data_IF_839701429522
#
_entry.id   IF_839701429522
#
_cell.length_a   1.000
_cell.length_b   1.000
_cell.length_c   1.000
_cell.angle_alpha   90.00
_cell.angle_beta   90.00
_cell.angle_gamma   90.00
#
_symmetry.space_group_name_H-M   'P 1'
#
loop_
_entity.id
_entity.type
_entity.pdbx_description
1 polymer ?
#
# COMPACT_ATOMS: atom_id res chain seq x y z
N UNK A 1 60.42 -80.50 -0.01
CA UNK A 1 59.06 -81.32 -0.04
C UNK A 1 58.47 -80.72 -0.38
N UNK A 2 58.23 -80.86 -1.28
CA UNK A 2 56.28 -81.09 -2.28
C UNK A 2 55.63 -80.99 -1.62
N UNK A 3 54.43 -79.89 -1.77
CA UNK A 3 53.51 -80.54 -2.74
C UNK A 3 52.45 -79.34 -2.79
N UNK A 4 51.85 -79.37 -3.96
CA UNK A 4 50.90 -78.68 -4.87
C UNK A 4 49.34 -78.74 -4.29
N UNK A 5 48.50 -77.83 -4.57
CA UNK A 5 47.09 -77.85 -4.90
C UNK A 5 46.77 -76.33 -5.39
N UNK A 6 46.40 -76.17 -6.69
CA UNK A 6 45.26 -76.57 -7.33
C UNK A 6 43.49 -75.86 -6.52
N UNK A 7 43.79 -74.31 -7.10
CA UNK A 7 42.56 -73.86 -8.34
C UNK A 7 41.43 -73.32 -7.49
N UNK A 8 40.54 -72.25 -7.94
CA UNK A 8 39.46 -71.84 -8.32
C UNK A 8 39.20 -70.60 -8.36
N UNK A 9 39.25 -69.91 -9.58
CA UNK A 9 38.50 -68.69 -10.19
C UNK A 9 37.14 -68.42 -9.71
N UNK A 10 37.20 -67.57 -9.17
CA UNK A 10 35.23 -67.13 -9.11
C UNK A 10 35.36 -65.64 -9.37
N UNK A 11 35.08 -65.78 -10.87
CA UNK A 11 34.75 -64.13 -11.22
C UNK A 11 33.36 -63.38 -10.28
N UNK A 12 33.79 -62.29 -9.66
CA UNK A 12 32.63 -61.57 -9.15
C UNK A 12 32.52 -60.35 -10.32
N UNK A 13 31.31 -60.38 -10.40
CA UNK A 13 30.36 -59.40 -11.70
C UNK A 13 30.31 -58.86 -11.23
N UNK A 14 30.83 -57.24 -10.57
CA UNK A 14 30.28 -56.51 -10.46
C UNK A 14 29.34 -55.56 -11.67
N UNK A 15 27.96 -55.52 -10.55
CA UNK A 15 26.85 -54.75 -11.02
C UNK A 15 27.06 -53.52 -10.71
N UNK A 16 27.49 -51.98 -11.77
CA UNK A 16 27.07 -51.06 -11.62
C UNK A 16 25.72 -50.56 -11.96
N UNK A 17 25.06 -50.81 -10.42
CA UNK A 17 23.76 -49.89 -10.47
C UNK A 17 24.14 -48.41 -10.85
N UNK A 18 24.15 -47.98 -11.66
CA UNK A 18 23.90 -46.41 -11.99
C UNK A 18 22.90 -45.97 -11.60
N UNK A 19 22.77 -44.80 -10.50
CA UNK A 19 21.76 -44.00 -9.86
C UNK A 19 21.55 -42.65 -11.03
N UNK A 20 20.73 -43.14 -11.84
CA UNK A 20 20.44 -41.80 -12.29
C UNK A 20 19.31 -41.26 -11.35
N UNK A 21 20.04 -40.30 -10.88
CA UNK A 21 19.27 -39.18 -9.96
C UNK A 21 18.42 -38.27 -11.39
N UNK A 22 17.42 -38.84 -11.37
CA UNK A 22 16.61 -37.92 -12.04
C UNK A 22 16.03 -36.79 -11.15
N UNK A 23 16.78 -35.64 -12.15
CA UNK A 23 16.04 -34.52 -11.15
C UNK A 23 14.35 -34.22 -11.79
N UNK A 24 13.96 -34.58 -11.00
CA UNK A 24 12.54 -34.73 -10.63
C UNK A 24 12.30 -32.86 -10.73
N UNK A 25 11.93 -32.27 -12.26
CA UNK A 25 11.08 -31.15 -11.65
C UNK A 25 10.07 -30.86 -11.27
N UNK A 26 9.83 -29.97 -9.80
CA UNK A 26 8.66 -29.83 -9.21
C UNK A 26 7.85 -29.44 -10.07
N UNK A 27 6.75 -29.84 -10.07
CA UNK A 27 5.34 -29.54 -10.99
C UNK A 27 5.02 -27.83 -10.96
N UNK A 28 5.87 -27.01 -11.62
CA UNK A 28 5.00 -25.45 -11.30
C UNK A 28 3.88 -25.58 -11.02
N UNK A 29 3.48 -25.34 -9.46
CA UNK A 29 2.20 -24.97 -9.89
C UNK A 29 1.41 -24.10 -10.59
N UNK A 30 0.71 -24.78 -11.16
CA UNK A 30 -0.08 -23.45 -12.38
C UNK A 30 -0.95 -22.78 -11.13
N UNK A 31 -0.30 -21.72 -11.35
CA UNK A 31 -0.62 -20.53 -10.32
C UNK A 31 -1.81 -20.16 -10.85
N UNK A 32 -3.28 -20.27 -10.49
CA UNK A 32 -4.21 -19.64 -10.89
C UNK A 32 -4.23 -18.22 -11.05
N UNK A 33 -4.80 -17.94 -12.02
CA UNK A 33 -4.73 -16.26 -12.40
C UNK A 33 -5.23 -15.57 -11.06
N UNK A 34 -4.64 -14.31 -11.16
CA UNK A 34 -5.39 -13.78 -9.52
C UNK A 34 -6.59 -13.09 -9.98
N UNK A 35 -7.36 -13.06 -8.82
CA UNK A 35 -8.93 -12.56 -8.83
C UNK A 35 -8.97 -11.26 -9.12
N UNK A 36 -10.05 -10.92 -9.57
CA UNK A 36 -10.26 -9.15 -9.85
C UNK A 36 -10.83 -8.44 -7.93
N UNK A 37 -10.80 -7.58 -7.87
CA UNK A 37 -11.03 -6.61 -6.99
C UNK A 37 -12.25 -5.93 -7.27
N UNK A 38 -13.66 -6.88 -6.06
CA UNK A 38 -14.56 -6.24 -6.30
C UNK A 38 -14.92 -5.72 -5.15
N UNK A 39 -15.30 -4.48 -5.44
CA UNK A 39 -15.54 -3.47 -4.56
C UNK A 39 -16.48 -3.81 -3.05
N UNK A 40 -17.66 -4.70 -3.50
CA UNK A 40 -18.64 -4.91 -2.81
C UNK A 40 -17.96 -6.10 -1.60
N UNK A 41 -16.78 -6.31 -1.85
CA UNK A 41 -16.29 -7.38 -0.37
C UNK A 41 -15.39 -6.09 0.40
N UNK A 42 -15.00 -5.16 0.16
CA UNK A 42 -14.48 -4.20 0.83
C UNK A 42 -15.32 -3.48 1.53
N UNK A 43 -14.79 -2.25 2.63
CA UNK A 43 -15.55 -1.52 3.58
C UNK A 43 -14.65 -0.11 3.68
N UNK A 44 -13.57 -0.08 2.94
CA UNK A 44 -12.99 1.29 2.88
C UNK A 44 -12.56 1.50 1.87
N UNK A 45 -12.78 2.74 0.82
CA UNK A 45 -12.67 3.10 0.04
C UNK A 45 -12.04 4.29 -0.03
N UNK A 46 -11.51 4.73 -1.78
CA UNK A 46 -10.85 5.95 -2.03
C UNK A 46 -11.74 6.19 -3.08
N UNK A 47 -11.82 7.84 -2.83
CA UNK A 47 -13.13 8.24 -3.77
C UNK A 47 -12.68 9.86 -4.10
N UNK A 48 -12.83 9.96 -5.71
CA UNK A 48 -11.70 10.52 -6.15
C UNK A 48 -12.99 12.31 -6.27
N UNK A 49 -13.03 13.80 -6.25
CA UNK A 49 -13.64 14.46 -6.39
C UNK A 49 -14.11 14.24 -8.07
N UNK A 50 -15.07 14.82 -7.98
CA UNK A 50 -16.27 14.64 -10.03
C UNK A 50 -16.74 13.12 -9.77
N UNK A 51 -16.61 11.98 -9.07
CA UNK A 51 -17.28 10.91 -9.36
C UNK A 51 -18.25 10.43 -8.40
N UNK A 52 -19.37 10.16 -9.17
CA UNK A 52 -20.85 10.03 -8.25
C UNK A 52 -20.53 8.75 -7.86
N UNK A 53 -21.06 8.92 -6.35
CA UNK A 53 -21.06 7.95 -4.53
C UNK A 53 -21.48 7.04 -5.85
N UNK A 54 -21.01 5.60 -5.72
CA UNK A 54 -21.46 4.34 -5.53
C UNK A 54 -22.23 3.51 -4.63
N UNK A 55 -23.04 3.10 -5.43
CA UNK A 55 -24.04 1.89 -3.95
C UNK A 55 -23.19 1.70 -3.08
N UNK A 56 -22.04 1.09 -3.20
CA UNK A 56 -21.08 0.31 -2.51
C UNK A 56 -20.24 1.41 -0.82
N UNK A 57 -20.52 2.00 -1.12
CA UNK A 57 -20.25 3.48 0.05
C UNK A 57 -21.06 3.41 0.56
N UNK A 58 -22.33 3.17 0.55
CA UNK A 58 -23.69 2.88 1.78
C UNK A 58 -23.15 1.81 2.86
N UNK A 59 -22.22 1.26 2.90
CA UNK A 59 -22.22 0.26 3.51
C UNK A 59 -20.38 0.62 4.10
N UNK A 60 -19.67 1.18 3.34
CA UNK A 60 -18.43 1.56 4.21
C UNK A 60 -18.10 2.07 5.43
N UNK A 61 -16.98 1.87 5.87
CA UNK A 61 -16.89 1.85 7.35
C UNK A 61 -15.96 3.11 7.51
N UNK A 62 -15.17 3.35 6.05
CA UNK A 62 -13.91 4.05 6.46
C UNK A 62 -13.93 4.81 4.86
N UNK A 63 -13.94 6.29 4.12
CA UNK A 63 -14.04 6.52 3.11
C UNK A 63 -12.95 7.81 3.01
N UNK A 64 -11.99 7.43 1.98
CA UNK A 64 -11.10 8.56 1.81
C UNK A 64 -11.19 9.54 1.07
N UNK A 65 -11.48 10.25 1.36
CA UNK A 65 -12.39 11.99 0.05
C UNK A 65 -11.61 12.62 -0.49
N UNK A 66 -11.12 12.88 -1.43
CA UNK A 66 -10.42 13.74 -2.12
C UNK A 66 -11.08 15.42 -1.74
N UNK A 67 -10.85 15.93 -1.44
CA UNK A 67 -10.93 17.56 -1.17
C UNK A 67 -10.34 18.21 -2.11
N UNK A 68 -9.10 18.66 -2.05
CA UNK A 68 -8.29 19.30 -2.90
C UNK A 68 -6.71 18.81 -3.39
N UNK A 69 -6.35 19.36 -4.21
CA UNK A 69 -4.69 19.88 -4.63
C UNK A 69 -3.59 20.60 -4.37
N UNK A 70 -2.71 20.77 -4.04
CA UNK A 70 -1.41 21.28 -3.96
C UNK A 70 -0.34 21.72 -5.15
N UNK A 71 -0.80 22.17 -6.26
CA UNK A 71 -0.39 21.76 -7.63
C UNK A 71 1.86 22.54 -7.63
N UNK A 72 1.87 21.98 -8.60
CA UNK A 72 3.20 21.88 -8.59
C UNK A 72 3.63 23.71 -8.97
N UNK A 73 2.28 24.45 -9.52
CA UNK A 73 2.81 26.38 -10.44
C UNK A 73 3.65 26.64 -8.48
N UNK A 74 4.30 27.88 -8.69
CA UNK A 74 4.52 28.71 -7.90
C UNK A 74 4.10 30.05 -8.05
N UNK A 75 3.63 30.66 -6.86
CA UNK A 75 3.78 30.31 -5.29
C UNK A 75 2.71 28.84 -5.11
N UNK A 76 2.89 27.61 -3.81
CA UNK A 76 2.07 26.45 -3.65
C UNK A 76 0.48 27.58 -3.64
N UNK A 77 -0.38 26.72 -3.96
CA UNK A 77 -1.45 27.18 -3.85
C UNK A 77 -2.51 25.79 -3.69
N UNK A 78 -3.34 25.96 -2.79
CA UNK A 78 -4.51 24.62 -2.89
C UNK A 78 -5.46 25.13 -3.73
N UNK A 79 -6.14 23.87 -4.52
CA UNK A 79 -6.98 24.17 -5.42
C UNK A 79 -7.84 23.15 -4.90
N UNK A 80 -9.14 23.68 -4.58
CA UNK A 80 -10.54 22.75 -4.28
C UNK A 80 -10.97 22.25 -4.87
N UNK A 81 -11.13 20.96 -5.01
CA UNK A 81 -11.51 19.96 -6.23
C UNK A 81 -13.29 19.41 -5.57
N UNK A 82 -13.80 20.26 -4.56
CA UNK A 82 -15.03 19.83 -4.00
C UNK A 82 -16.04 20.94 -3.92
N UNK A 83 -16.62 21.40 -4.19
CA UNK A 83 -17.67 22.55 -4.57
C UNK A 83 -18.28 22.82 -3.19
N UNK A 84 -18.54 21.39 -2.33
CA UNK A 84 -19.13 21.56 -0.97
C UNK A 84 -18.80 20.51 -0.21
N UNK A 85 -18.80 20.67 1.11
CA UNK A 85 -18.60 19.47 1.79
C UNK A 85 -19.74 18.03 2.11
N UNK A 86 -19.21 17.22 1.87
CA UNK A 86 -19.95 16.31 2.14
C UNK A 86 -20.21 15.87 3.15
N UNK A 87 -21.84 15.15 3.20
CA UNK A 87 -22.76 14.74 5.10
C UNK A 87 -22.85 13.41 4.84
N UNK A 88 -21.28 12.37 5.28
CA UNK A 88 -21.61 11.21 5.68
C UNK A 88 -21.77 10.66 7.39
N UNK A 89 -22.64 10.20 7.64
CA UNK A 89 -22.55 10.14 9.15
C UNK A 89 -22.48 8.41 9.47
N UNK A 90 -22.46 7.27 8.52
CA UNK A 90 -22.57 6.60 8.67
C UNK A 90 -20.65 5.43 8.72
N UNK A 91 -20.19 6.51 7.98
CA UNK A 91 -18.68 6.06 8.25
C UNK A 91 -17.54 7.21 8.56
N UNK A 92 -16.37 6.60 8.74
CA UNK A 92 -15.17 7.29 9.55
C UNK A 92 -14.82 7.92 8.33
N UNK A 93 -14.74 9.44 8.14
CA UNK A 93 -14.11 10.40 7.22
C UNK A 93 -12.18 10.45 6.88
N UNK A 94 -11.41 10.24 6.05
CA UNK A 94 -10.50 10.99 5.85
C UNK A 94 -10.28 12.11 4.84
N UNK A 95 -9.82 13.14 5.34
CA UNK A 95 -9.77 14.38 4.05
C UNK A 95 -8.69 14.04 3.40
N UNK A 96 -9.15 14.23 2.35
CA UNK A 96 -7.74 13.50 1.36
C UNK A 96 -7.06 15.19 0.81
N UNK A 97 -5.56 15.38 0.60
CA UNK A 97 -5.06 16.46 0.06
C UNK A 97 -4.05 15.78 -1.02
N UNK A 98 -3.94 16.03 -2.05
CA UNK A 98 -2.86 15.19 -3.34
C UNK A 98 -1.90 16.61 -3.07
N UNK A 99 -0.63 16.11 -3.09
CA UNK A 99 0.34 16.71 -3.60
C UNK A 99 1.04 16.45 -4.63
N UNK A 100 1.72 18.04 -4.93
CA UNK A 100 2.42 17.87 -6.29
C UNK A 100 3.62 18.46 -5.50
N UNK A 101 3.94 19.04 -4.31
CA UNK A 101 5.20 19.63 -3.75
C UNK A 101 4.93 19.50 -2.50
N UNK A 102 6.14 20.02 -1.92
CA UNK A 102 6.24 19.88 -0.13
C UNK A 102 6.74 21.15 0.57
N UNK A 103 7.04 21.91 -0.43
CA UNK A 103 7.23 23.42 0.30
C UNK A 103 5.89 24.37 0.67
N UNK A 104 4.91 23.69 1.07
CA UNK A 104 3.46 24.20 1.61
C UNK A 104 4.01 26.20 2.42
N UNK A 105 3.24 27.19 2.16
CA UNK A 105 3.47 28.32 2.70
C UNK A 105 2.18 28.49 3.67
N UNK A 106 2.17 29.30 4.27
CA UNK A 106 1.47 29.85 5.75
C UNK A 106 -0.16 29.74 4.98
N UNK A 107 -0.55 30.33 3.74
CA UNK A 107 -1.95 30.35 3.11
C UNK A 107 -2.16 28.80 2.99
N UNK A 108 -1.59 27.92 2.20
CA UNK A 108 -1.69 26.15 2.22
C UNK A 108 -2.72 25.93 3.59
N UNK A 109 -1.36 25.88 4.37
CA UNK A 109 -1.86 25.22 5.91
C UNK A 109 -3.30 25.74 6.43
N UNK A 110 -3.64 26.91 6.16
CA UNK A 110 -4.29 27.68 6.85
C UNK A 110 -5.48 26.63 6.20
N UNK A 111 -5.61 27.07 5.20
CA UNK A 111 -6.78 26.24 4.42
C UNK A 111 -6.98 24.81 4.28
N UNK A 112 -5.89 24.31 4.69
CA UNK A 112 -6.27 22.55 4.54
C UNK A 112 -7.30 22.09 6.21
N UNK A 113 -6.01 23.18 7.44
CA UNK A 113 -6.65 23.02 8.56
C UNK A 113 -8.84 23.63 8.36
N UNK A 114 -8.75 24.65 7.88
CA UNK A 114 -10.44 25.46 7.54
C UNK A 114 -10.77 23.99 7.01
N UNK A 115 -10.28 23.53 6.24
CA UNK A 115 -11.42 22.29 6.12
C UNK A 115 -11.71 21.53 6.96
N UNK A 116 -10.50 20.95 7.34
CA UNK A 116 -10.73 19.85 8.57
C UNK A 116 -11.49 20.90 9.85
N UNK A 117 -11.71 21.59 9.78
CA UNK A 117 -12.70 22.44 11.11
C UNK A 117 -14.22 22.30 10.14
N UNK A 118 -14.00 22.68 8.86
CA UNK A 118 -15.65 23.00 8.17
C UNK A 118 -16.02 21.33 7.99
N UNK A 119 -15.30 20.40 7.45
CA UNK A 119 -15.95 19.04 7.81
C UNK A 119 -16.36 18.54 8.91
N UNK A 120 -15.83 18.47 9.78
CA UNK A 120 -15.96 18.30 11.34
C UNK A 120 -16.92 18.65 11.70
N UNK A 121 -17.42 20.24 11.56
CA UNK A 121 -18.40 21.37 11.98
C UNK A 121 -19.83 20.74 10.91
N UNK A 122 -19.65 19.63 9.76
CA UNK A 122 -20.30 19.80 9.28
C UNK A 122 -21.31 18.43 9.58
N UNK A 123 -20.89 17.59 11.27
CA UNK A 123 -21.27 16.94 11.49
C UNK A 123 -20.80 15.19 10.91
N UNK A 124 -19.82 15.17 10.28
CA UNK A 124 -18.66 14.14 9.75
C UNK A 124 -18.14 13.59 10.85
N UNK A 125 -18.05 12.31 10.62
CA UNK A 125 -16.79 11.30 11.43
C UNK A 125 -15.75 11.94 11.13
N UNK A 126 -14.81 12.71 11.37
CA UNK A 126 -13.78 12.72 10.43
C UNK A 126 -12.50 12.31 11.64
N UNK A 127 -11.66 11.22 10.97
CA UNK A 127 -10.52 10.47 11.53
C UNK A 127 -9.37 11.64 11.13
N UNK A 128 -9.29 12.23 10.34
CA UNK A 128 -7.72 12.92 9.82
C UNK A 128 -7.25 13.69 8.72
N UNK A 129 -6.46 13.89 8.47
CA UNK A 129 -5.55 14.23 7.27
C UNK A 129 -5.15 13.22 6.41
N UNK A 130 -5.46 12.91 5.30
CA UNK A 130 -4.62 12.24 4.33
C UNK A 130 -3.57 12.66 3.36
N UNK A 131 -2.47 12.60 3.69
CA UNK A 131 -1.66 13.26 2.03
C UNK A 131 -0.98 12.42 1.35
N UNK A 132 -1.86 12.73 0.25
CA UNK A 132 -1.43 11.58 -0.96
C UNK A 132 -0.22 12.49 -2.03
N UNK A 133 0.38 11.82 -1.51
CA UNK A 133 2.47 12.20 -2.54
C UNK A 133 3.24 11.11 -3.16
N UNK A 134 3.07 11.09 -4.39
CA UNK A 134 3.94 9.79 -5.19
C UNK A 134 5.46 10.20 -4.94
N UNK A 135 5.72 9.85 -3.44
CA UNK A 135 6.80 10.27 -2.70
C UNK A 135 7.59 8.60 -3.55
N UNK A 136 9.08 9.22 -4.44
CA UNK A 136 10.00 8.13 -4.93
C UNK A 136 10.79 7.73 -3.54
N UNK A 137 11.37 6.64 -4.02
CA UNK A 137 11.85 6.00 -2.78
C UNK A 137 13.54 7.13 -2.10
N UNK A 138 14.09 7.42 -3.01
CA UNK A 138 14.75 8.76 -3.39
C UNK A 138 14.37 9.45 -2.79
N UNK A 139 14.56 10.51 -1.71
CA UNK A 139 13.59 12.45 -0.81
C UNK A 139 12.55 11.57 -0.13
N UNK A 140 12.70 10.50 0.57
CA UNK A 140 11.67 10.33 1.66
C UNK A 140 12.07 10.90 2.95
N UNK A 141 13.68 11.15 3.08
CA UNK A 141 13.92 12.29 4.19
C UNK A 141 13.41 13.30 4.10
N UNK A 142 12.94 13.83 2.81
CA UNK A 142 12.75 15.41 2.64
C UNK A 142 10.43 15.33 2.52
N UNK A 143 10.30 14.26 2.66
CA UNK A 143 8.89 13.78 2.80
C UNK A 143 8.99 13.32 4.30
N UNK A 144 9.52 12.82 4.91
CA UNK A 144 9.73 12.72 6.52
C UNK A 144 9.65 13.94 7.28
N UNK A 145 10.59 14.98 6.99
CA UNK A 145 10.72 16.16 7.13
C UNK A 145 9.57 17.23 7.02
N UNK A 146 8.91 17.13 5.81
CA UNK A 146 7.71 17.70 5.85
C UNK A 146 6.48 17.20 6.80
N UNK A 147 6.23 16.31 6.68
CA UNK A 147 5.19 15.67 7.68
C UNK A 147 5.20 15.47 8.91
N UNK A 148 6.40 16.01 9.72
CA UNK A 148 6.91 16.35 10.96
C UNK A 148 6.37 17.78 10.85
N UNK A 149 6.43 18.82 9.64
CA UNK A 149 5.89 19.43 10.11
C UNK A 149 4.76 19.54 10.27
N UNK A 150 3.94 18.84 9.42
CA UNK A 150 1.90 18.62 9.13
C UNK A 150 1.63 17.99 10.14
N UNK A 151 2.14 17.01 10.86
CA UNK A 151 2.38 16.94 12.21
C UNK A 151 1.85 17.93 13.48
N UNK A 152 3.21 18.38 13.58
CA UNK A 152 3.04 19.92 14.89
C UNK A 152 2.24 20.92 14.45
N UNK A 153 1.37 21.00 13.13
CA UNK A 153 0.41 21.73 12.79
C UNK A 153 -0.86 21.41 13.24
N UNK A 154 -1.15 19.71 12.54
CA UNK A 154 -2.36 19.28 13.09
C UNK A 154 -2.61 19.05 14.08
N UNK A 155 -3.97 19.46 14.83
CA UNK A 155 -4.36 19.15 16.02
C UNK A 155 -4.51 17.99 16.49
N UNK A 156 -3.82 17.40 17.76
CA UNK A 156 -3.94 16.39 18.52
C UNK A 156 -5.12 15.08 18.25
N UNK A 157 -6.33 16.30 18.18
CA UNK A 157 -7.54 14.74 17.84
C UNK A 157 -7.49 14.26 16.38
N UNK A 158 -6.65 14.72 15.27
CA UNK A 158 -6.60 14.57 14.14
C UNK A 158 -5.65 13.04 14.02
N UNK A 159 -5.90 12.40 13.21
CA UNK A 159 -4.97 11.48 12.13
C UNK A 159 -4.42 11.65 11.29
N UNK A 160 -3.06 11.79 11.54
CA UNK A 160 -2.56 11.47 9.45
C UNK A 160 -2.16 10.69 9.42
N UNK A 161 -2.66 10.50 7.66
CA UNK A 161 -2.31 9.23 7.02
C UNK A 161 -1.83 9.74 5.85
N UNK A 162 -1.05 8.76 5.14
CA UNK A 162 -0.32 9.35 3.98
C UNK A 162 -0.52 7.95 2.78
N UNK A 163 -0.77 8.34 1.40
CA UNK A 163 -0.33 7.34 0.59
C UNK A 163 1.10 7.03 0.40
N UNK A 164 1.47 5.73 0.03
CA UNK A 164 3.04 5.05 -0.10
C UNK A 164 2.97 4.61 -1.51
N UNK A 165 4.53 3.95 -1.21
CA UNK A 165 4.65 3.57 -3.24
C UNK A 165 4.97 2.09 -2.57
N UNK A 166 4.63 0.90 -3.39
CA UNK A 166 5.22 -0.67 -2.75
C UNK A 166 6.84 -0.80 -3.09
N UNK A 167 7.21 0.04 -3.83
CA UNK A 167 8.97 0.23 -3.74
C UNK A 167 9.43 0.98 -2.29
N UNK A 168 8.62 0.97 -1.50
CA UNK A 168 9.44 1.58 -0.50
C UNK A 168 9.60 0.34 0.35
N UNK A 169 8.99 -0.99 0.49
CA UNK A 169 9.35 -2.24 0.72
C UNK A 169 10.68 -2.47 0.29
N UNK A 170 11.14 -2.50 -0.89
CA UNK A 170 12.31 -3.28 -1.58
C UNK A 170 13.69 -2.27 -1.14
N UNK A 171 13.34 -0.87 -1.33
CA UNK A 171 14.41 0.14 -1.72
C UNK A 171 14.41 1.51 -0.80
N UNK A 172 13.35 1.19 -0.06
CA UNK A 172 13.32 2.44 1.30
C UNK A 172 14.52 2.65 2.19
N UNK A 173 15.17 3.84 2.11
CA UNK A 173 16.29 3.70 3.57
C UNK A 173 15.97 3.87 4.60
N UNK A 174 16.06 3.07 5.74
CA UNK A 174 15.46 2.33 6.77
C UNK A 174 15.00 3.60 7.39
N UNK A 175 16.09 4.30 7.97
CA UNK A 175 16.31 5.60 8.64
C UNK A 175 15.01 6.47 8.50
N UNK A 176 14.74 6.98 6.75
CA UNK A 176 13.75 7.66 6.38
C UNK A 176 11.95 7.03 6.93
N UNK A 177 12.40 5.63 6.42
CA UNK A 177 10.85 5.06 6.67
C UNK A 177 10.77 5.26 8.23
N UNK A 178 11.21 4.48 9.04
CA UNK A 178 11.57 5.19 10.72
C UNK A 178 11.11 6.17 11.16
N UNK A 179 11.54 7.88 10.01
CA UNK A 179 11.24 9.02 10.84
C UNK A 179 9.51 9.53 9.97
N UNK A 180 9.65 8.44 8.96
CA UNK A 180 7.92 8.49 8.65
C UNK A 180 6.87 7.98 9.77
N UNK A 181 7.24 6.87 9.61
CA UNK A 181 6.67 5.70 10.82
C UNK A 181 6.25 6.54 12.17
N UNK A 182 7.08 7.13 12.61
CA UNK A 182 7.10 8.06 14.09
C UNK A 182 5.97 9.41 14.16
N UNK A 183 5.72 9.49 12.67
CA UNK A 183 4.83 11.28 12.78
C UNK A 183 3.30 10.85 11.90
N UNK A 184 3.23 9.30 11.26
CA UNK A 184 2.09 8.92 10.90
C UNK A 184 0.95 7.59 11.30
N UNK A 185 0.08 8.15 11.50
CA UNK A 185 -1.00 6.88 12.37
C UNK A 185 -1.41 5.92 11.52
N UNK A 186 -1.09 5.96 9.95
CA UNK A 186 -1.24 5.16 8.78
C UNK A 186 -1.05 5.13 7.50
N UNK A 187 -0.83 4.06 6.70
CA UNK A 187 -0.22 4.62 5.00
C UNK A 187 -0.98 3.41 4.76
N UNK A 188 -1.19 4.07 3.39
CA UNK A 188 -1.66 3.52 2.32
C UNK A 188 -0.91 2.66 0.84
N UNK A 189 -0.29 1.86 0.76
CA UNK A 189 0.11 1.38 0.22
C UNK A 189 -0.50 1.29 -1.12
N UNK A 190 -0.35 1.72 -2.16
CA UNK A 190 -0.69 1.75 -3.61
C UNK A 190 -0.30 0.64 -4.56
N UNK A 191 -1.02 -0.49 -4.83
CA UNK A 191 -0.83 -1.44 -5.53
C UNK A 191 -1.28 -1.41 -7.27
N UNK A 192 -1.07 0.07 -7.36
CA UNK A 192 -2.27 0.55 -8.73
C UNK A 192 -1.57 1.45 -9.42
N UNK A 193 -1.21 1.58 -10.25
CA UNK A 193 -1.26 2.40 -11.13
C UNK A 193 -2.38 2.96 -12.56
N UNK A 194 -2.83 4.50 -12.05
CA UNK A 194 -3.99 4.45 -12.80
C UNK A 194 -5.39 3.67 -12.42
N UNK A 195 -5.64 2.53 -13.70
CA UNK A 195 -6.82 2.50 -13.23
C UNK A 195 -6.36 0.24 -13.52
N UNK A 196 -5.56 0.36 -13.38
CA UNK A 196 -4.69 -1.17 -13.54
C UNK A 196 -3.99 -1.44 -11.82
N UNK A 197 -4.06 -2.27 -11.39
CA UNK A 197 -2.66 -3.13 -10.73
C UNK A 197 -1.57 -3.13 -11.49
N UNK A 198 -0.73 -2.73 -10.74
CA UNK A 198 1.20 -2.81 -10.94
C UNK A 198 1.62 -4.46 -11.61
N UNK A 199 2.03 -4.88 -12.49
CA UNK A 199 2.52 -6.07 -12.94
C UNK A 199 3.82 -5.88 -12.00
N UNK A 200 3.44 -7.68 -11.64
CA UNK A 200 4.86 -8.32 -10.83
C UNK A 200 4.38 -7.87 -8.94
N UNK A 201 3.14 -7.06 -8.56
CA UNK A 201 3.39 -6.29 -7.75
C UNK A 201 3.48 -7.34 -6.27
N UNK A 202 3.31 -8.44 -6.77
CA UNK A 202 3.55 -9.96 -5.57
C UNK A 202 5.04 -9.52 -5.27
N UNK A 203 6.03 -9.08 -6.39
CA UNK A 203 7.41 -9.11 -6.06
C UNK A 203 8.06 -8.18 -4.63
N UNK A 204 6.73 -6.90 -4.91
CA UNK A 204 6.98 -6.04 -3.73
C UNK A 204 6.48 -6.26 -2.40
N UNK A 205 5.53 -7.34 -2.31
CA UNK A 205 4.69 -7.47 -1.32
C UNK A 205 5.77 -8.65 -0.67
N UNK A 206 6.63 -8.94 -0.96
CA UNK A 206 7.63 -10.28 -0.22
C UNK A 206 8.12 -9.34 0.73
N UNK A 207 8.57 -8.31 0.55
CA UNK A 207 9.38 -7.20 1.63
C UNK A 207 8.90 -6.50 2.32
N UNK A 208 6.84 -6.62 2.62
CA UNK A 208 6.04 -5.85 3.58
C UNK A 208 6.39 -5.64 5.26
N UNK A 209 7.25 -6.81 5.60
CA UNK A 209 7.43 -6.93 7.22
C UNK A 209 8.69 -6.53 7.71
N UNK A 210 9.44 -5.35 6.47
CA UNK A 210 10.63 -4.96 6.52
C UNK A 210 9.65 -3.27 6.18
N UNK A 211 8.40 -2.56 6.68
CA UNK A 211 8.28 -1.81 6.71
C UNK A 211 7.70 -1.39 8.48
N UNK A 212 8.43 -0.28 9.08
CA UNK A 212 8.38 -0.21 10.80
C UNK A 212 6.82 0.32 11.10
N UNK A 213 6.20 0.10 9.94
CA UNK A 213 4.52 1.11 10.55
C UNK A 213 3.46 0.39 10.04
N UNK A 214 2.34 0.64 11.04
CA UNK A 214 0.75 -0.23 10.09
C UNK A 214 1.10 0.13 8.77
N UNK A 215 -0.04 -0.44 8.05
CA UNK A 215 0.52 -0.46 6.56
C UNK A 215 -0.98 -0.79 6.19
N UNK A 216 -2.17 0.00 5.06
CA UNK A 216 -3.09 -0.65 4.63
C UNK A 216 -2.74 -1.24 3.12
N UNK A 217 -3.09 -2.25 1.99
CA UNK A 217 -3.10 -1.62 0.78
C UNK A 217 -3.60 -1.16 -0.25
N UNK A 218 -3.31 -0.13 -1.12
CA UNK A 218 -4.34 0.50 -1.85
C UNK A 218 -4.57 -0.43 -3.23
N UNK A 219 -5.92 -0.90 -3.41
CA UNK A 219 -6.48 -1.78 -4.50
C UNK A 219 -7.27 -1.07 -5.62
N UNK A 220 -7.10 -0.91 -6.39
CA UNK A 220 -8.37 -0.52 -7.79
C UNK A 220 -9.13 -1.56 -7.41
N UNK A 221 -10.39 -0.95 -7.96
CA UNK A 221 -11.61 -1.43 -8.39
C UNK A 221 -11.63 -2.47 -9.63
N UNK A 222 -11.75 -3.78 -10.03
CA UNK A 222 -11.64 -4.24 -11.20
C UNK A 222 -10.16 -5.10 -11.19
N UNK A 223 -9.26 -4.28 -10.57
CA UNK A 223 -7.95 -4.88 -10.44
C UNK A 223 -7.19 -6.17 -10.13
N UNK A 224 -6.56 -6.68 -10.86
CA UNK A 224 -6.23 -8.19 -11.04
C UNK A 224 -5.15 -8.05 -9.35
N UNK A 225 -5.85 -8.86 -8.46
CA UNK A 225 -5.16 -9.11 -7.15
C UNK A 225 -5.38 -10.12 -6.39
N UNK A 226 -4.49 -11.26 -5.94
CA UNK A 226 -4.18 -12.04 -5.28
C UNK A 226 -3.78 -11.98 -3.77
N UNK A 227 -4.16 -11.65 -2.95
CA UNK A 227 -3.59 -11.59 -1.19
C UNK A 227 -2.32 -12.63 -1.31
N UNK A 228 -1.15 -11.92 -0.89
CA UNK A 228 -0.27 -13.36 -0.37
C UNK A 228 -0.28 -14.19 0.96
N UNK A 229 -0.62 -15.15 1.16
CA UNK A 229 -0.93 -15.62 2.42
C UNK A 229 0.02 -15.16 3.44
N UNK A 230 1.28 -14.44 3.58
CA UNK A 230 2.00 -14.02 4.70
C UNK A 230 1.67 -13.09 5.23
N UNK A 231 0.55 -12.15 4.28
CA UNK A 231 -0.59 -11.03 4.78
C UNK A 231 -1.37 -11.04 5.89
N UNK A 232 -2.10 -11.83 5.92
CA UNK A 232 -3.18 -12.59 6.76
C UNK A 232 -1.52 -12.70 8.61
N UNK A 233 -0.48 -12.73 8.23
CA UNK A 233 0.12 -12.72 9.29
C UNK A 233 1.21 -11.77 9.97
N UNK A 234 1.05 -10.71 9.27
CA UNK A 234 1.73 -9.50 9.14
C UNK A 234 1.38 -8.64 10.79
N UNK A 235 1.87 -8.69 11.82
CA UNK A 235 1.47 -7.32 12.25
C UNK A 235 1.24 -6.00 11.91
N UNK A 236 1.81 -5.94 10.87
CA UNK A 236 1.36 -4.15 10.38
C UNK A 236 0.27 -3.85 9.37
N UNK A 237 0.28 -5.09 8.90
CA UNK A 237 -1.07 -5.55 8.28
C UNK A 237 -2.86 -4.76 8.43
N UNK A 238 -3.21 -3.20 7.92
CA UNK A 238 -4.58 -3.23 8.61
C UNK A 238 -5.58 -3.23 7.78
N UNK A 239 -5.49 -3.99 6.94
CA UNK A 239 -6.36 -4.10 5.68
C UNK A 239 -6.21 -3.13 4.22
N UNK A 240 -7.52 -3.43 3.81
CA UNK A 240 -7.32 -2.70 2.15
C UNK A 240 -8.31 -1.40 2.22
N UNK A 241 -7.80 -0.59 1.10
CA UNK A 241 -8.69 0.66 0.94
C UNK A 241 -8.94 0.29 -0.72
N UNK A 242 -10.56 0.53 -1.52
CA UNK A 242 -10.36 0.79 -2.98
C UNK A 242 -10.71 1.48 -3.29
N UNK A 243 -9.92 1.95 -4.32
CA UNK A 243 -9.83 2.97 -5.19
C UNK A 243 -11.00 2.66 -6.18
N UNK A 244 -11.98 3.64 -5.90
CA UNK A 244 -13.04 3.34 -7.08
C UNK A 244 -13.08 4.22 -7.70
N UNK A 245 -13.29 3.97 -9.46
CA UNK A 245 -13.09 4.20 -10.64
C UNK A 245 -14.43 4.85 -11.21
N UNK A 246 -14.56 5.96 -11.92
CA UNK A 246 -15.45 7.15 -12.69
C UNK A 246 -15.93 6.03 -13.50
N UNK A 247 -17.16 5.31 -13.31
CA UNK A 247 -18.00 4.74 -14.45
C UNK A 247 -18.90 5.57 -15.39
#
# INVERSE_FOLDING_TARGET
>A
MRARAIGRAFGALLLCCGLLAGCAKQPEQERQPPGRVDAAQHDAFFLWAGVKAPEVLAKARTIYLLDGEVRAGSPARFVPLRPAVPHVRHAEIWLVVRLERLDWKEPVWRRVLADLDRWQAAGNRLAGLQLDFDARTRGLDRYAAFLAEARRRLPRRYKLSITGLMDWSAGGDPAALAALGSVVDDVVLQTYQGRRTVPGYEAYLRSLARLPFPYRLGLVEGGAWRAPPALARDPHFRGYVVFLLPR
#
